data_IF_889438369506
#
_entry.id   IF_889438369506
#
_cell.length_a   1.000
_cell.length_b   1.000
_cell.length_c   1.000
_cell.angle_alpha   90.00
_cell.angle_beta   90.00
_cell.angle_gamma   90.00
#
_symmetry.space_group_name_H-M   'P 1'
#
loop_
_entity.id
_entity.type
_entity.pdbx_description
1 polymer ?
#
# COMPACT_ATOMS: atom_id res chain seq x y z
N UNK A 1 -15.68 -32.75 -26.34
CA UNK A 1 -16.23 -32.29 -25.08
C UNK A 1 -16.33 -30.83 -25.53
N UNK A 2 -16.92 -29.97 -25.16
CA UNK A 2 -17.77 -28.70 -25.07
C UNK A 2 -17.23 -28.07 -23.62
N UNK A 3 -16.53 -26.81 -24.07
CA UNK A 3 -16.02 -26.04 -22.57
C UNK A 3 -16.20 -24.83 -22.27
N UNK A 4 -17.76 -24.24 -21.55
CA UNK A 4 -17.19 -22.77 -21.39
C UNK A 4 -16.95 -21.94 -20.37
N UNK A 5 -16.72 -20.92 -20.61
CA UNK A 5 -15.71 -20.24 -19.52
C UNK A 5 -16.70 -18.89 -19.16
N UNK A 6 -16.75 -18.62 -17.94
CA UNK A 6 -17.51 -17.45 -18.26
C UNK A 6 -16.56 -16.75 -16.88
N UNK A 7 -16.56 -15.21 -17.05
CA UNK A 7 -15.32 -14.73 -16.01
C UNK A 7 -16.46 -13.82 -15.40
N UNK A 8 -16.47 -14.33 -14.00
CA UNK A 8 -17.55 -13.55 -13.29
C UNK A 8 -16.93 -12.11 -12.30
N UNK A 9 -15.49 -12.04 -12.22
CA UNK A 9 -14.47 -11.04 -11.85
C UNK A 9 -13.05 -11.09 -11.95
N UNK A 10 -12.46 -9.97 -11.41
CA UNK A 10 -11.18 -9.79 -12.07
C UNK A 10 -10.37 -9.54 -10.54
N UNK A 11 -9.02 -10.04 -10.23
CA UNK A 11 -8.31 -9.16 -9.62
C UNK A 11 -7.15 -8.84 -10.22
N UNK A 12 -6.64 -7.21 -10.57
CA UNK A 12 -5.82 -7.01 -11.08
C UNK A 12 -4.09 -7.25 -10.18
N UNK A 13 -2.98 -7.18 -10.86
CA UNK A 13 -1.78 -7.09 -10.05
C UNK A 13 -1.69 -5.46 -9.67
N UNK A 14 -0.94 -5.26 -8.72
CA UNK A 14 -0.89 -3.81 -8.39
C UNK A 14 0.45 -3.50 -8.70
N UNK A 15 0.74 -2.10 -9.06
CA UNK A 15 2.03 -1.39 -9.45
C UNK A 15 2.02 0.13 -8.66
N UNK A 16 2.91 0.30 -8.15
CA UNK A 16 3.19 1.46 -7.09
C UNK A 16 4.44 2.56 -8.08
N UNK A 17 4.15 3.58 -8.48
CA UNK A 17 4.80 4.58 -9.15
C UNK A 17 6.39 4.92 -8.19
N UNK A 18 7.40 4.76 -8.54
CA UNK A 18 8.53 4.62 -7.98
C UNK A 18 8.67 6.42 -7.53
N UNK A 19 8.44 7.46 -9.04
CA UNK A 19 8.45 8.22 -7.69
C UNK A 19 7.74 9.25 -6.61
N UNK A 20 6.58 8.19 -6.48
CA UNK A 20 5.72 8.42 -5.32
C UNK A 20 6.26 7.69 -4.16
N UNK A 21 6.79 6.48 -4.37
CA UNK A 21 7.06 6.19 -3.82
C UNK A 21 8.26 6.83 -2.90
N UNK A 22 10.07 7.69 -3.51
CA UNK A 22 10.78 7.75 -3.44
C UNK A 22 10.59 9.55 -2.63
N UNK A 23 9.37 10.04 -3.03
CA UNK A 23 8.70 11.23 -2.30
C UNK A 23 8.17 11.16 -1.22
N UNK A 24 6.77 9.95 -0.92
CA UNK A 24 6.65 9.42 0.72
C UNK A 24 7.93 8.86 1.25
N UNK A 25 8.57 8.12 0.85
CA UNK A 25 9.75 7.52 1.25
C UNK A 25 10.99 8.66 2.42
N UNK A 26 10.93 9.94 1.08
CA UNK A 26 12.06 11.13 1.90
C UNK A 26 11.27 11.76 3.56
N UNK A 27 9.80 11.95 2.75
CA UNK A 27 9.17 12.44 4.12
C UNK A 27 8.83 11.85 5.32
N UNK A 28 8.88 10.23 5.08
CA UNK A 28 8.83 9.40 6.52
C UNK A 28 10.59 9.29 6.69
N UNK A 29 11.30 9.70 6.55
CA UNK A 29 12.90 9.24 6.91
C UNK A 29 13.00 10.78 7.66
N UNK A 30 12.63 11.61 7.25
CA UNK A 30 12.66 13.32 7.42
C UNK A 30 12.08 13.18 8.72
N UNK A 31 10.51 13.05 8.92
CA UNK A 31 9.45 13.20 9.98
C UNK A 31 9.29 12.35 10.98
N UNK A 32 9.88 10.91 10.50
CA UNK A 32 9.69 9.65 11.48
C UNK A 32 10.55 8.81 11.31
N UNK A 33 11.70 9.75 12.19
CA UNK A 33 13.22 8.97 11.98
C UNK A 33 13.18 7.62 12.74
N UNK A 34 12.04 7.40 13.94
CA UNK A 34 12.16 6.03 14.45
C UNK A 34 11.82 4.95 13.82
N UNK A 35 11.14 5.45 12.29
CA UNK A 35 10.29 4.16 11.56
C UNK A 35 11.63 3.73 10.63
N UNK A 36 11.43 2.61 11.29
CA UNK A 36 11.90 1.32 9.65
C UNK A 36 11.45 1.27 8.56
N UNK A 37 11.95 2.02 7.29
CA UNK A 37 11.15 1.74 5.91
C UNK A 37 11.75 0.93 5.08
N UNK A 38 10.87 0.15 4.36
CA UNK A 38 11.25 -0.71 3.02
C UNK A 38 10.65 0.14 2.06
N UNK A 39 11.22 0.21 0.65
CA UNK A 39 10.67 0.88 -0.20
C UNK A 39 10.61 0.03 -1.04
N UNK A 40 10.24 -0.81 -1.59
CA UNK A 40 10.15 -1.49 -2.95
C UNK A 40 9.12 -1.40 -3.73
N UNK A 41 9.33 -1.54 -5.09
CA UNK A 41 8.40 -0.89 -5.90
C UNK A 41 7.21 -1.66 -6.12
N UNK A 42 7.69 -3.26 -6.53
CA UNK A 42 6.98 -4.40 -6.67
C UNK A 42 7.69 -5.54 -5.48
N UNK A 43 7.10 -5.68 -4.76
CA UNK A 43 7.49 -6.95 -3.38
C UNK A 43 7.26 -8.01 -4.17
N UNK A 44 7.68 -8.99 -3.88
CA UNK A 44 7.43 -10.39 -4.22
C UNK A 44 6.39 -10.88 -3.35
N UNK A 45 5.18 -11.67 -3.99
CA UNK A 45 4.11 -12.18 -3.47
C UNK A 45 2.99 -11.38 -2.73
N UNK A 46 2.70 -10.09 -3.68
CA UNK A 46 2.05 -9.51 -2.91
C UNK A 46 0.59 -9.76 -3.58
N UNK A 47 0.26 -10.46 -4.71
CA UNK A 47 -0.92 -10.93 -5.25
C UNK A 47 -1.86 -10.22 -5.18
N UNK A 48 -3.08 -9.82 -5.98
CA UNK A 48 -3.73 -9.10 -6.36
C UNK A 48 -5.12 -8.49 -5.18
N UNK A 49 -5.54 -6.95 -5.15
CA UNK A 49 -6.12 -6.55 -3.55
C UNK A 49 -7.38 -5.59 -4.91
N UNK A 50 -8.59 -5.73 -3.98
CA UNK A 50 -9.53 -4.66 -4.65
C UNK A 50 -8.58 -3.28 -4.88
N UNK A 51 -7.76 -2.72 -4.24
CA UNK A 51 -7.06 -1.71 -4.07
C UNK A 51 -6.00 -1.54 -5.20
N UNK A 52 -5.55 -2.89 -6.06
CA UNK A 52 -5.29 -2.64 -7.36
C UNK A 52 -6.02 -1.37 -8.07
N UNK A 53 -7.65 -2.24 -8.47
CA UNK A 53 -8.54 -1.50 -9.01
C UNK A 53 -8.59 -0.04 -9.05
N UNK A 54 -8.07 0.70 -7.59
CA UNK A 54 -8.27 1.99 -7.04
C UNK A 54 -6.85 2.37 -7.88
N UNK A 55 -5.89 2.02 -7.52
CA UNK A 55 -4.83 2.86 -8.22
C UNK A 55 -4.58 2.55 -9.30
N UNK A 56 -4.89 1.22 -10.52
CA UNK A 56 -4.87 1.45 -11.81
C UNK A 56 -5.80 2.54 -12.43
N UNK A 57 -6.75 2.91 -11.53
CA UNK A 57 -7.71 3.63 -12.42
C UNK A 57 -6.88 5.06 -12.56
N UNK A 58 -6.63 5.56 -10.80
CA UNK A 58 -5.64 6.70 -10.86
C UNK A 58 -4.64 7.10 -11.85
N UNK A 59 -3.33 5.82 -11.77
CA UNK A 59 -2.42 6.11 -13.33
C UNK A 59 -2.90 5.67 -14.65
N UNK A 60 -4.05 5.50 -14.91
CA UNK A 60 -5.02 5.76 -16.30
C UNK A 60 -5.40 7.06 -16.33
N UNK A 61 -5.71 7.51 -15.33
CA UNK A 61 -6.17 9.10 -15.59
C UNK A 61 -4.39 10.07 -15.32
N UNK A 62 -3.44 9.98 -15.35
CA UNK A 62 -2.50 10.04 -15.21
C UNK A 62 -2.06 11.09 -14.13
N UNK A 63 -3.15 9.82 -12.93
CA UNK A 63 -2.15 10.37 -11.49
C UNK A 63 -1.06 9.11 -10.91
N UNK A 64 -0.41 9.16 -9.78
CA UNK A 64 0.19 8.66 -9.28
C UNK A 64 -0.28 7.61 -8.02
N UNK A 65 0.23 6.40 -8.15
CA UNK A 65 -0.44 5.67 -6.89
C UNK A 65 0.93 4.76 -6.23
N UNK A 66 0.68 4.17 -4.92
CA UNK A 66 1.28 3.60 -4.28
C UNK A 66 0.72 3.01 -3.10
N UNK A 67 1.25 1.71 -2.71
CA UNK A 67 0.48 0.99 -1.69
C UNK A 67 1.00 1.09 -0.33
N UNK A 68 0.95 1.19 0.55
CA UNK A 68 1.79 1.13 1.74
C UNK A 68 1.24 0.58 2.81
N UNK A 69 2.15 -0.69 3.29
CA UNK A 69 1.81 -1.67 4.29
C UNK A 69 2.67 -1.06 6.08
N UNK A 70 1.80 -1.29 6.74
CA UNK A 70 2.61 -0.79 7.89
C UNK A 70 2.67 -2.76 8.61
N UNK A 71 3.90 -2.85 8.96
CA UNK A 71 4.33 -4.26 9.74
C UNK A 71 3.95 -4.33 11.11
N UNK A 72 3.88 -5.07 11.78
CA UNK A 72 3.44 -5.43 12.99
C UNK A 72 3.34 -7.17 13.35
N UNK A 73 3.74 -7.70 14.18
CA UNK A 73 3.86 -9.05 14.85
C UNK A 73 2.62 -9.51 15.14
N UNK A 74 2.15 -10.42 14.34
CA UNK A 74 1.17 -10.91 14.00
C UNK A 74 0.71 -12.44 15.00
N UNK A 75 -0.46 -12.72 15.74
CA UNK A 75 -0.17 -13.86 16.93
C UNK A 75 -1.10 -14.91 15.67
N UNK A 76 -1.31 -14.78 14.37
CA UNK A 76 -1.63 -15.55 13.69
C UNK A 76 -1.63 -15.09 12.11
N UNK A 77 -1.73 -15.86 10.95
CA UNK A 77 -1.23 -15.52 9.35
C UNK A 77 -2.74 -15.08 9.59
N UNK A 78 -3.06 -14.04 8.28
CA UNK A 78 -3.77 -13.43 7.51
C UNK A 78 -4.73 -14.06 7.44
N UNK A 79 -6.31 -14.11 7.11
CA UNK A 79 -7.71 -15.13 6.60
C UNK A 79 -7.77 -16.00 7.57
N UNK A 80 -6.69 -16.24 8.91
CA UNK A 80 -7.47 -17.42 9.52
C UNK A 80 -8.23 -17.06 10.81
N UNK A 81 -8.69 -17.41 11.65
CA UNK A 81 -9.70 -17.12 13.01
C UNK A 81 -8.94 -17.33 14.33
N UNK A 82 -8.03 -17.34 14.19
CA UNK A 82 -6.70 -16.57 15.22
C UNK A 82 -6.23 -15.89 14.59
N UNK A 83 -6.24 -15.08 13.08
CA UNK A 83 -5.79 -13.37 13.31
C UNK A 83 -5.77 -12.36 14.12
N UNK A 84 -4.45 -11.71 14.32
CA UNK A 84 -4.43 -10.78 15.27
C UNK A 84 -3.18 -10.46 15.04
N UNK A 85 -2.82 -8.60 15.85
CA UNK A 85 -1.80 -8.16 15.63
C UNK A 85 -1.56 -6.93 16.54
N UNK A 86 -0.11 -6.46 16.94
CA UNK A 86 0.07 -5.61 17.49
C UNK A 86 -0.78 -4.10 17.45
N UNK A 87 -1.41 -3.74 18.01
CA UNK A 87 -2.15 -2.73 18.10
C UNK A 87 -1.05 -1.18 18.11
N UNK A 88 -0.50 -1.58 18.45
CA UNK A 88 0.46 -0.30 18.57
C UNK A 88 1.25 0.16 17.26
N UNK A 89 0.92 -0.71 16.46
CA UNK A 89 1.09 -0.18 14.98
C UNK A 89 0.45 0.65 14.48
N UNK A 90 -0.87 0.69 14.83
CA UNK A 90 -2.24 2.08 14.65
C UNK A 90 -1.97 3.08 14.64
N UNK A 91 -1.10 3.64 15.82
CA UNK A 91 -0.38 4.76 16.03
C UNK A 91 0.39 5.07 15.30
N UNK A 92 1.54 4.67 14.73
CA UNK A 92 2.47 4.88 13.95
C UNK A 92 1.39 5.04 12.14
N UNK A 93 1.38 4.35 12.15
CA UNK A 93 0.34 4.01 10.75
C UNK A 93 0.08 5.62 11.00
N UNK A 94 -1.35 6.17 11.49
CA UNK A 94 -1.91 7.01 11.60
C UNK A 94 -0.39 7.85 11.12
N UNK A 95 0.28 8.25 11.95
CA UNK A 95 1.91 9.39 11.62
C UNK A 95 2.29 9.33 10.11
N UNK A 96 2.19 7.77 9.51
CA UNK A 96 2.82 8.16 8.26
C UNK A 96 2.01 8.12 7.26
N UNK A 97 0.73 7.98 7.38
CA UNK A 97 -0.16 8.63 6.26
C UNK A 97 -0.62 10.16 7.07
N UNK A 98 -0.23 10.71 7.57
CA UNK A 98 -0.67 12.41 8.33
C UNK A 98 0.45 13.22 7.72
N UNK A 99 2.04 12.09 7.30
CA UNK A 99 3.30 13.31 7.25
C UNK A 99 2.78 13.11 5.59
N UNK A 100 2.46 11.92 5.21
CA UNK A 100 2.37 11.78 3.56
C UNK A 100 1.45 12.79 3.01
N UNK A 101 0.36 12.70 3.58
CA UNK A 101 -0.77 13.45 3.00
C UNK A 101 -0.36 15.10 3.28
N UNK A 102 0.08 15.31 4.29
CA UNK A 102 0.43 16.72 4.58
C UNK A 102 1.66 17.13 3.65
N UNK A 103 2.99 16.19 3.23
CA UNK A 103 3.76 16.56 2.48
C UNK A 103 3.23 16.48 0.99
N UNK A 104 2.18 15.92 0.84
CA UNK A 104 1.84 15.76 -1.06
C UNK A 104 0.83 16.83 -1.03
N UNK A 105 -0.53 17.31 0.26
CA UNK A 105 -1.23 18.39 -0.23
C UNK A 105 -0.69 19.67 -0.07
N UNK A 106 0.92 19.96 0.71
CA UNK A 106 1.54 21.03 1.02
C UNK A 106 1.99 21.88 -0.34
N UNK A 107 2.89 20.78 -1.22
CA UNK A 107 3.83 21.07 -2.39
C UNK A 107 3.27 21.85 -3.26
N UNK A 108 1.40 21.97 -3.24
CA UNK A 108 0.90 22.77 -4.68
C UNK A 108 0.00 23.83 -3.84
N UNK A 109 0.62 24.66 -2.36
CA UNK A 109 -0.11 25.81 -2.08
C UNK A 109 0.87 26.62 -2.37
#
# INVERSE_FOLDING_TARGET
CACGLTVMGTAEGQHSDLALIERIGAVIRRDLPGLTLSAEQNAKNWGSDDVSVMMNRVQAHGGQATYMRAMADMAGAQHTVTFDFDEAVLGKSVAVFCAAAMALMGEDA
#
